data_IF_035314785601
#
_entry.id   IF_035314785601
#
_cell.length_a   1.000
_cell.length_b   1.000
_cell.length_c   1.000
_cell.angle_alpha   90.00
_cell.angle_beta   90.00
_cell.angle_gamma   90.00
#
_symmetry.space_group_name_H-M   'P 1'
#
loop_
_entity.id
_entity.type
_entity.pdbx_description
1 polymer ?
#
# COMPACT_ATOMS: atom_id res chain seq x y z
N UNK A 1 15.03 -4.06 5.84
CA UNK A 1 14.16 -3.30 5.30
C UNK A 1 13.41 -2.94 6.37
N UNK A 2 13.31 -1.82 6.98
CA UNK A 2 13.55 -1.26 8.09
C UNK A 2 12.08 -0.05 8.20
N UNK A 3 12.03 0.30 9.77
CA UNK A 3 10.41 1.13 10.06
C UNK A 3 11.29 2.45 9.46
N UNK A 4 10.60 3.08 9.24
CA UNK A 4 11.63 4.62 8.34
C UNK A 4 12.08 4.36 6.67
N UNK A 5 12.05 3.21 6.38
CA UNK A 5 12.07 3.65 5.10
C UNK A 5 11.18 3.87 4.04
N UNK A 6 11.54 5.03 2.93
CA UNK A 6 10.86 5.64 2.09
C UNK A 6 9.26 4.70 1.21
N UNK A 7 8.46 5.33 0.97
CA UNK A 7 7.01 4.37 0.69
C UNK A 7 7.05 5.48 -1.00
N UNK A 8 7.21 5.03 -1.80
CA UNK A 8 6.69 5.98 -3.48
C UNK A 8 5.84 5.26 -3.80
N UNK A 9 4.68 5.82 -4.37
CA UNK A 9 4.23 6.00 -5.69
C UNK A 9 3.93 6.53 -7.04
N UNK A 10 4.14 5.39 -7.83
CA UNK A 10 4.93 6.06 -9.01
C UNK A 10 6.02 6.55 -9.11
N UNK A 11 7.11 6.83 -8.38
CA UNK A 11 8.27 7.12 -8.75
C UNK A 11 8.23 8.50 -7.33
N UNK A 12 7.41 8.74 -7.02
CA UNK A 12 6.79 9.93 -6.00
C UNK A 12 7.10 9.91 -4.50
N UNK A 13 7.74 9.95 -3.74
CA UNK A 13 7.72 9.58 -2.42
C UNK A 13 6.32 10.27 -1.71
N UNK A 14 5.55 9.31 -1.14
CA UNK A 14 4.03 9.64 -0.45
C UNK A 14 4.36 9.70 0.68
N UNK A 15 5.28 8.45 2.02
CA UNK A 15 5.29 8.57 3.16
C UNK A 15 6.77 7.28 3.62
N UNK A 16 6.45 6.63 4.40
CA UNK A 16 7.54 5.40 4.90
C UNK A 16 6.94 4.68 5.65
N UNK A 17 7.62 3.49 5.92
CA UNK A 17 7.39 2.21 6.40
C UNK A 17 7.41 2.87 8.04
N UNK A 18 6.06 2.11 8.53
CA UNK A 18 5.62 2.48 10.06
C UNK A 18 6.06 1.33 10.44
N UNK A 19 5.33 0.44 10.47
CA UNK A 19 6.21 -0.90 11.44
C UNK A 19 5.97 -2.18 10.11
N UNK A 20 7.14 -3.14 10.36
CA UNK A 20 6.84 -4.11 9.80
C UNK A 20 6.39 -5.57 11.04
N UNK A 21 5.51 -6.51 10.46
CA UNK A 21 5.32 -7.33 11.55
C UNK A 21 5.18 -8.93 10.50
N UNK A 22 5.71 -10.16 11.38
CA UNK A 22 5.63 -11.32 10.41
C UNK A 22 4.18 -11.72 10.95
N UNK A 23 3.56 -12.50 9.84
CA UNK A 23 1.83 -12.85 9.94
C UNK A 23 1.94 -14.11 9.25
N UNK A 24 1.02 -14.83 9.45
CA UNK A 24 0.58 -16.40 8.02
C UNK A 24 -0.20 -15.87 7.28
N UNK A 25 0.48 -15.99 5.98
CA UNK A 25 -0.90 -15.90 4.87
C UNK A 25 -0.79 -17.25 4.16
N UNK A 26 -2.03 -18.07 4.37
CA UNK A 26 -2.10 -19.46 3.65
C UNK A 26 -1.16 -20.26 4.24
N UNK A 27 -0.69 -20.75 5.73
CA UNK A 27 -0.14 -21.15 6.07
C UNK A 27 1.17 -20.78 6.29
N UNK A 28 1.54 -19.93 5.30
CA UNK A 28 3.61 -19.83 4.94
C UNK A 28 3.65 -18.27 5.72
N UNK A 29 5.09 -18.42 6.32
CA UNK A 29 5.25 -17.28 6.32
C UNK A 29 5.33 -16.39 5.89
N UNK A 30 4.88 -14.49 6.31
CA UNK A 30 5.07 -13.66 5.08
C UNK A 30 5.00 -12.29 6.30
N UNK A 31 5.03 -11.52 5.37
CA UNK A 31 5.49 -10.27 6.10
C UNK A 31 4.32 -9.10 6.11
N UNK A 32 3.71 -8.49 6.86
CA UNK A 32 2.44 -7.40 7.02
C UNK A 32 3.60 -6.14 7.04
N UNK A 33 3.27 -5.05 6.34
CA UNK A 33 3.88 -3.66 6.47
C UNK A 33 2.50 -2.95 6.28
N UNK A 34 2.92 -1.90 7.71
CA UNK A 34 2.15 -0.71 7.92
C UNK A 34 2.86 0.26 7.48
N UNK A 35 2.13 1.56 6.65
CA UNK A 35 2.79 2.13 5.59
C UNK A 35 1.95 3.43 6.43
N UNK A 36 3.60 4.52 6.73
CA UNK A 36 2.94 5.92 7.09
C UNK A 36 2.56 6.54 5.69
N UNK A 37 1.49 7.20 5.31
CA UNK A 37 1.04 7.44 4.12
C UNK A 37 0.35 9.01 4.44
N UNK A 38 1.10 10.07 3.92
CA UNK A 38 0.60 11.42 3.71
C UNK A 38 -1.01 11.33 3.42
N UNK A 39 -1.92 11.85 4.03
CA UNK A 39 -3.60 11.82 3.81
C UNK A 39 -3.44 12.72 2.69
N UNK A 40 -3.13 13.38 1.87
CA UNK A 40 -3.12 14.19 0.72
C UNK A 40 -2.74 13.64 -0.66
N UNK A 41 -2.60 12.42 -0.28
CA UNK A 41 -1.98 11.20 -1.55
C UNK A 41 -3.26 10.02 -1.51
N UNK A 42 -3.79 10.02 0.07
CA UNK A 42 -4.56 9.35 0.00
C UNK A 42 -5.73 8.57 -1.19
N UNK A 43 -6.22 10.08 -1.53
CA UNK A 43 -7.22 9.87 -2.50
C UNK A 43 -6.30 9.72 -4.18
N UNK A 44 -5.66 9.47 -4.60
CA UNK A 44 -4.88 9.20 -5.81
C UNK A 44 -4.54 7.87 -5.55
N UNK A 45 -4.37 7.23 -4.74
CA UNK A 45 -4.42 5.42 -4.49
C UNK A 45 -4.66 4.33 -4.94
N UNK A 46 -4.95 3.91 -5.27
CA UNK A 46 -5.92 3.00 -5.94
C UNK A 46 -5.99 1.95 -5.48
N UNK A 47 -6.98 1.26 -4.41
CA UNK A 47 -7.37 -0.23 -3.58
C UNK A 47 -6.03 -1.57 -4.24
N UNK A 48 -5.80 -1.50 -5.24
CA UNK A 48 -5.05 -3.02 -5.86
C UNK A 48 -3.67 -2.19 -6.09
N UNK A 49 -2.87 -1.24 -5.58
CA UNK A 49 -1.77 -1.11 -6.13
C UNK A 49 -1.01 -2.43 -6.35
N UNK A 50 0.43 -2.06 -6.86
CA UNK A 50 1.44 -3.27 -7.05
C UNK A 50 2.53 -2.98 -6.06
N UNK A 51 2.74 -4.13 -5.57
CA UNK A 51 3.91 -3.69 -4.46
C UNK A 51 5.20 -4.20 -4.26
N UNK A 52 6.09 -3.51 -5.14
CA UNK A 52 7.39 -4.13 -4.80
C UNK A 52 8.35 -3.35 -3.56
N UNK A 53 9.40 -4.32 -3.50
CA UNK A 53 10.55 -3.61 -2.63
C UNK A 53 12.07 -3.66 -3.41
N UNK A 54 12.55 -2.38 -3.31
CA UNK A 54 13.47 -1.91 -4.39
C UNK A 54 14.80 -1.32 -3.51
N UNK A 55 15.96 -1.20 -4.42
CA UNK A 55 16.79 -0.86 -3.87
C UNK A 55 17.53 0.06 -5.01
N UNK A 56 18.16 1.61 -4.51
CA UNK A 56 18.64 2.43 -5.30
C UNK A 56 19.87 1.84 -5.90
N UNK A 57 20.97 1.05 -5.07
CA UNK A 57 22.24 0.68 -5.25
C UNK A 57 22.11 -1.34 -4.44
N UNK A 58 23.34 -1.47 -5.36
CA UNK A 58 23.39 -3.41 -4.78
C UNK A 58 23.66 -2.81 -3.05
N UNK A 59 23.85 -1.95 -2.38
CA UNK A 59 23.94 -1.64 -1.18
C UNK A 59 23.02 -0.57 -0.46
N UNK A 60 22.60 -0.22 -1.20
CA UNK A 60 21.46 0.99 -0.61
C UNK A 60 20.56 0.07 0.03
N UNK A 61 19.82 1.20 0.48
CA UNK A 61 18.69 0.90 1.71
C UNK A 61 17.63 0.86 1.00
N UNK A 62 16.61 -0.18 1.30
CA UNK A 62 15.42 -0.99 0.08
C UNK A 62 14.37 0.12 0.58
N UNK A 63 13.58 0.52 -0.17
CA UNK A 63 12.04 0.86 -0.26
C UNK A 63 11.39 0.58 -0.74
N UNK A 64 9.32 0.85 -0.42
CA UNK A 64 8.66 0.56 -0.62
C UNK A 64 8.23 0.92 -2.18
N UNK A 65 8.09 0.37 -3.32
CA UNK A 65 7.92 1.06 -4.32
C UNK A 65 6.42 0.54 -4.67
N UNK A 66 4.97 1.37 -4.84
CA UNK A 66 3.79 1.07 -5.08
C UNK A 66 3.98 1.57 -6.61
N UNK A 67 2.99 0.78 -7.64
CA UNK A 67 2.60 1.22 -8.89
C UNK A 67 0.99 1.23 -9.01
N UNK A 68 0.53 1.70 -9.91
CA UNK A 68 -1.01 1.52 -10.45
C UNK A 68 -1.03 0.48 -11.22
N UNK A 69 -2.00 -0.02 -10.80
CA UNK A 69 -2.27 -1.62 -11.70
C UNK A 69 -2.63 -1.53 -12.92
N UNK A 70 -2.53 -2.03 -14.29
CA UNK A 70 -3.59 -2.04 -15.51
C UNK A 70 -4.81 -1.59 -15.49
N UNK A 71 -5.60 -2.39 -14.51
CA UNK A 71 -6.55 -1.25 -14.03
C UNK A 71 -6.96 -1.17 -12.54
N UNK A 72 -6.68 0.33 -12.59
CA UNK A 72 -7.06 0.52 -11.25
C UNK A 72 -8.61 0.74 -11.09
N UNK A 73 -8.54 -0.23 -9.47
CA UNK A 73 -9.51 0.09 -8.51
C UNK A 73 -10.06 0.97 -8.14
N UNK A 74 -11.54 1.47 -7.95
CA UNK A 74 -11.31 2.89 -7.53
C UNK A 74 -11.39 3.07 -5.71
N UNK A 75 -10.49 3.66 -4.98
CA UNK A 75 -11.11 3.57 -3.51
C UNK A 75 -12.16 3.82 -3.50
N UNK A 76 -12.66 2.45 -2.58
CA UNK A 76 -14.26 2.08 -2.58
C UNK A 76 -14.32 2.68 -0.91
N UNK A 77 -15.18 4.27 -1.20
CA UNK A 77 -16.05 4.60 -0.21
C UNK A 77 -17.60 3.46 -0.71
N UNK A 78 -17.27 2.71 0.09
CA UNK A 78 -18.52 1.87 0.21
C UNK A 78 -19.50 2.70 0.40
N UNK A 79 -20.27 3.22 -0.61
CA UNK A 79 -21.76 3.91 0.38
C UNK A 79 -22.81 2.72 -0.09
N UNK A 80 -22.73 1.88 1.13
CA UNK A 80 -23.68 0.95 1.43
C UNK A 80 -25.10 1.60 1.30
N UNK A 81 -25.52 2.22 0.21
CA UNK A 81 -26.97 2.46 -0.30
C UNK A 81 -27.38 1.68 -1.24
N UNK A 82 -28.19 0.60 -0.84
CA UNK A 82 -29.47 -0.08 -1.60
C UNK A 82 -30.38 -0.15 -0.21
N UNK A 83 -30.94 0.36 -0.66
CA UNK A 83 -32.19 0.29 0.11
C UNK A 83 -33.11 -1.01 -0.25
N UNK A 84 -33.66 -1.79 0.71
CA UNK A 84 -34.77 -2.31 0.56
C UNK A 84 -36.07 -1.86 1.52
N UNK A 85 -36.85 -1.74 0.59
CA UNK A 85 -38.05 -0.93 1.00
C UNK A 85 -38.77 -1.40 1.67
N UNK A 86 -39.70 -0.64 3.13
CA UNK A 86 -40.65 -1.32 3.61
C UNK A 86 -41.59 -2.33 2.51
N UNK A 87 -41.86 -3.33 3.39
CA UNK A 87 -42.83 -4.09 3.62
C UNK A 87 -43.15 -4.89 5.43
#
# INVERSE_FOLDING_TARGET
>A
MDPGAPVTYNGVQIGRVGSISEVKHDGKPAAKFILDVNPKYIKLIPANVDANIKATTVFGNKYVALTSPKNPARNGSRHMMSSTRRR
#
